data_IF_789577650902
#
_entry.id   IF_789577650902
#
_cell.length_a   1.000
_cell.length_b   1.000
_cell.length_c   1.000
_cell.angle_alpha   90.00
_cell.angle_beta   90.00
_cell.angle_gamma   90.00
#
_symmetry.space_group_name_H-M   'P 1'
#
loop_
_entity.id
_entity.type
_entity.pdbx_description
1 polymer ?
#
# COMPACT_ATOMS: atom_id res chain seq x y z
N UNK A 1 -15.53 -17.68 23.86
CA UNK A 1 -15.93 -16.31 22.88
C UNK A 1 -14.90 -16.04 22.41
N UNK A 2 -13.55 -16.55 22.33
CA UNK A 2 -12.50 -15.84 21.54
C UNK A 2 -12.09 -16.50 20.59
N UNK A 3 -12.38 -17.59 20.36
CA UNK A 3 -11.65 -18.42 19.24
C UNK A 3 -12.85 -17.68 17.74
N UNK A 4 -14.06 -17.62 18.33
CA UNK A 4 -15.18 -17.05 17.05
C UNK A 4 -14.73 -15.63 17.06
N UNK A 5 -14.08 -14.37 18.01
CA UNK A 5 -13.86 -13.14 17.69
C UNK A 5 -12.83 -13.22 17.15
N UNK A 6 -12.02 -14.35 16.99
CA UNK A 6 -10.97 -14.57 16.68
C UNK A 6 -10.85 -14.73 14.59
N UNK A 7 -11.67 -15.55 14.50
CA UNK A 7 -11.88 -16.24 13.47
C UNK A 7 -12.87 -15.51 12.32
N UNK A 8 -13.41 -14.16 13.27
CA UNK A 8 -14.29 -13.38 12.35
C UNK A 8 -13.57 -12.29 12.18
N UNK A 9 -12.02 -11.62 13.19
CA UNK A 9 -11.12 -10.91 12.91
C UNK A 9 -10.33 -11.08 11.75
N UNK A 10 -10.08 -12.48 11.75
CA UNK A 10 -8.90 -12.83 10.60
C UNK A 10 -10.04 -12.90 9.31
N UNK A 11 -11.33 -13.15 9.13
CA UNK A 11 -12.49 -13.32 8.12
C UNK A 11 -11.87 -11.38 7.83
N UNK A 12 -12.52 -10.53 8.58
CA UNK A 12 -11.91 -9.02 8.56
C UNK A 12 -10.40 -8.90 7.85
N UNK A 13 -9.25 -9.28 8.05
CA UNK A 13 -8.22 -8.97 7.96
C UNK A 13 -7.94 -9.69 6.58
N UNK A 14 -8.46 -10.72 6.39
CA UNK A 14 -8.45 -11.37 5.06
C UNK A 14 -9.03 -10.41 4.10
N UNK A 15 -10.49 -9.84 4.70
CA UNK A 15 -11.31 -9.20 3.43
C UNK A 15 -10.64 -8.04 3.21
N UNK A 16 -9.99 -7.57 4.29
CA UNK A 16 -8.78 -5.51 4.27
C UNK A 16 -7.73 -6.38 3.33
N UNK A 17 -6.86 -6.88 3.37
CA UNK A 17 -6.34 -8.17 2.46
C UNK A 17 -6.70 -7.91 0.76
N UNK A 18 -7.41 -8.42 0.32
CA UNK A 18 -8.16 -8.85 -0.43
C UNK A 18 -8.77 -7.12 -1.11
N UNK A 19 -9.27 -6.53 -0.03
CA UNK A 19 -9.50 -4.80 -0.35
C UNK A 19 -8.49 -3.62 -0.96
N UNK A 20 -7.53 -4.39 -0.38
CA UNK A 20 -6.13 -3.73 -0.14
C UNK A 20 -5.76 -4.06 -1.90
N UNK A 21 -5.82 -5.29 -2.26
CA UNK A 21 -4.93 -5.95 -3.11
C UNK A 21 -5.97 -5.30 -4.75
N UNK A 22 -7.34 -5.00 -4.59
CA UNK A 22 -8.01 -4.31 -5.64
C UNK A 22 -7.71 -3.03 -5.72
N UNK A 23 -8.21 -2.31 -4.71
CA UNK A 23 -7.36 -1.00 -4.64
C UNK A 23 -6.19 -0.47 -5.55
N UNK A 24 -5.04 -1.15 -4.60
CA UNK A 24 -3.16 -0.45 -5.08
C UNK A 24 -3.16 -1.36 -6.27
N UNK A 25 -4.05 -2.47 -6.69
CA UNK A 25 -3.80 -2.81 -8.16
C UNK A 25 -3.16 -1.51 -9.55
N UNK A 26 -3.86 -0.17 -9.33
CA UNK A 26 -3.69 0.73 -9.76
C UNK A 26 -2.03 1.22 -9.49
N UNK A 27 -2.02 1.04 -8.38
CA UNK A 27 -0.51 1.64 -8.36
C UNK A 27 0.65 0.88 -8.92
N UNK A 28 0.44 -0.42 -8.84
CA UNK A 28 1.22 -1.57 -9.77
C UNK A 28 0.96 -1.12 -11.59
N UNK A 29 0.12 -1.02 -11.88
CA UNK A 29 0.03 -1.19 -13.73
C UNK A 29 -0.62 -0.24 -13.91
N UNK A 30 -1.48 1.02 -13.40
CA UNK A 30 -1.65 2.09 -14.32
C UNK A 30 -1.14 3.00 -15.54
N UNK A 31 0.61 2.69 -14.89
CA UNK A 31 1.74 3.47 -16.03
C UNK A 31 1.57 2.24 -17.09
N UNK A 32 2.45 0.97 -17.15
CA UNK A 32 2.22 0.10 -18.08
C UNK A 32 1.10 -0.18 -18.88
N UNK A 33 -0.15 0.13 -18.35
CA UNK A 33 -1.52 0.38 -19.44
C UNK A 33 -1.82 1.45 -20.05
N UNK A 34 -1.54 2.69 -19.29
CA UNK A 34 -1.97 4.18 -19.81
C UNK A 34 -0.65 4.19 -21.21
N UNK A 35 0.39 3.75 -20.50
CA UNK A 35 1.51 3.36 -21.80
C UNK A 35 1.04 2.30 -23.03
N UNK A 36 0.68 1.90 -22.88
CA UNK A 36 0.07 0.59 -23.77
C UNK A 36 1.35 -0.36 -23.14
N UNK A 37 2.33 -0.49 -22.59
CA UNK A 37 3.30 -1.21 -22.69
C UNK A 37 2.45 -2.64 -22.68
N UNK A 38 1.79 -2.95 -21.55
CA UNK A 38 0.56 -3.76 -21.01
C UNK A 38 -0.73 -3.76 -21.89
N UNK A 39 -1.58 -4.92 -22.19
CA UNK A 39 -2.89 -4.94 -21.89
C UNK A 39 -3.21 -5.09 -20.68
N UNK A 40 -4.62 -4.56 -20.19
CA UNK A 40 -4.84 -4.54 -19.10
C UNK A 40 -5.06 -5.72 -18.29
N UNK A 41 -5.46 -6.96 -18.81
CA UNK A 41 -5.92 -8.59 -18.30
C UNK A 41 -4.59 -9.07 -18.06
N UNK A 42 -3.27 -8.58 -19.17
CA UNK A 42 -2.18 -9.21 -18.62
C UNK A 42 -1.24 -8.59 -17.79
N UNK A 43 -1.26 -7.01 -17.64
CA UNK A 43 -1.23 -6.60 -16.60
C UNK A 43 -1.43 -6.77 -14.97
N UNK A 44 -2.88 -7.14 -15.10
CA UNK A 44 -3.42 -7.54 -13.97
C UNK A 44 -2.95 -8.89 -13.47
N UNK A 45 -2.43 -9.83 -14.91
CA UNK A 45 -2.09 -11.31 -14.17
C UNK A 45 -0.75 -11.71 -13.50
N UNK A 46 -0.31 -10.40 -14.50
CA UNK A 46 1.19 -10.34 -14.19
C UNK A 46 1.50 -9.72 -12.87
N UNK A 47 0.40 -8.53 -11.97
CA UNK A 47 0.64 -7.88 -11.26
C UNK A 47 0.18 -8.91 -10.16
N UNK A 48 -0.95 -10.05 -10.41
CA UNK A 48 -1.12 -10.84 -9.22
C UNK A 48 -0.56 -11.57 -8.84
N UNK A 49 0.41 -12.23 -9.82
CA UNK A 49 1.49 -13.47 -10.18
C UNK A 49 2.74 -12.71 -9.29
N UNK A 50 3.12 -11.56 -9.23
CA UNK A 50 4.26 -11.37 -8.94
C UNK A 50 3.68 -10.30 -7.37
N UNK A 51 3.07 -10.07 -7.22
CA UNK A 51 1.81 -9.80 -5.75
C UNK A 51 2.43 -10.82 -5.27
N UNK A 52 1.87 -12.09 -5.40
CA UNK A 52 2.09 -13.22 -4.33
C UNK A 52 3.35 -13.91 -4.49
N UNK A 53 4.73 -13.78 -5.26
CA UNK A 53 6.01 -13.68 -5.19
C UNK A 53 6.44 -12.57 -4.05
N UNK A 54 6.12 -11.47 -4.23
CA UNK A 54 6.87 -10.39 -3.81
C UNK A 54 6.30 -10.75 -1.89
N UNK A 55 4.72 -11.52 -1.53
CA UNK A 55 5.02 -11.60 -0.69
C UNK A 55 5.28 -12.16 0.25
N UNK A 56 6.16 -13.46 -0.17
CA UNK A 56 7.02 -14.65 0.11
C UNK A 56 8.53 -14.14 0.42
N UNK A 57 8.92 -12.90 -0.05
CA UNK A 57 10.53 -12.25 -0.12
C UNK A 57 10.77 -12.01 1.38
N UNK A 58 10.44 -11.40 2.12
CA UNK A 58 10.77 -10.67 3.21
C UNK A 58 9.29 -10.77 4.70
N UNK A 59 9.82 -10.37 5.59
CA UNK A 59 9.18 -10.74 6.45
C UNK A 59 9.21 -9.52 7.92
N UNK A 60 10.44 -8.76 7.63
CA UNK A 60 10.83 -7.67 8.26
C UNK A 60 9.63 -6.50 8.86
N UNK A 61 8.64 -6.18 7.84
CA UNK A 61 7.90 -5.21 7.91
C UNK A 61 6.45 -5.76 8.53
N UNK A 62 6.28 -6.99 8.26
CA UNK A 62 5.05 -7.94 9.25
C UNK A 62 5.43 -7.66 10.46
N UNK A 63 7.03 -7.52 11.14
CA UNK A 63 7.06 -7.90 12.45
C UNK A 63 6.95 -6.30 13.36
N UNK A 64 7.26 -5.14 12.15
CA UNK A 64 7.44 -3.60 12.68
C UNK A 64 5.78 -3.38 13.00
N UNK A 65 5.24 -3.72 11.90
CA UNK A 65 3.54 -3.87 12.36
C UNK A 65 3.24 -4.44 13.31
N UNK A 66 3.18 -5.53 13.66
CA UNK A 66 2.67 -6.29 14.99
C UNK A 66 3.29 -5.81 16.24
N UNK A 67 4.07 -4.87 16.34
CA UNK A 67 4.82 -4.13 17.60
C UNK A 67 4.86 -2.63 17.35
N UNK A 68 4.86 -1.94 18.54
CA UNK A 68 5.10 -0.60 19.02
C UNK A 68 4.23 0.47 17.70
N UNK A 69 3.00 -0.05 17.45
CA UNK A 69 2.27 1.32 17.16
C UNK A 69 0.46 1.28 18.44
N UNK A 70 0.60 0.48 18.88
CA UNK A 70 -0.69 0.12 20.31
C UNK A 70 0.08 -0.76 20.93
N UNK A 71 -0.21 -0.55 22.25
CA UNK A 71 0.17 -1.61 23.28
C UNK A 71 -0.83 -2.77 22.95
N UNK A 72 -0.01 -3.80 22.84
CA UNK A 72 -1.04 -5.36 22.74
C UNK A 72 -2.28 -5.42 23.45
N UNK A 73 -3.61 -5.02 23.38
CA UNK A 73 -4.54 -5.63 23.81
C UNK A 73 -4.98 -6.89 24.21
N UNK A 74 -5.35 -7.55 25.74
CA UNK A 74 -5.50 -8.93 25.84
C UNK A 74 -6.71 -8.92 25.83
N UNK A 75 -7.26 -10.66 25.42
CA UNK A 75 -8.80 -10.84 25.43
C UNK A 75 -9.96 -10.46 24.67
N UNK A 76 -10.88 -10.52 25.02
CA UNK A 76 -11.81 -10.03 24.02
C UNK A 76 -12.36 -8.72 23.63
N UNK A 77 -11.90 -7.96 24.68
CA UNK A 77 -11.92 -6.18 24.43
C UNK A 77 -10.95 -5.95 23.18
N UNK A 78 -9.61 -6.51 23.41
CA UNK A 78 -8.86 -6.37 22.64
C UNK A 78 -8.67 -6.83 20.94
N UNK A 79 -9.57 -8.19 21.05
CA UNK A 79 -10.00 -8.34 19.54
C UNK A 79 -11.11 -7.33 19.32
N UNK A 80 -12.07 -6.85 19.85
CA UNK A 80 -13.01 -5.88 19.77
C UNK A 80 -11.99 -4.78 19.16
N UNK A 81 -11.34 -4.30 19.59
CA UNK A 81 -10.12 -3.22 19.06
C UNK A 81 -9.77 -3.50 18.11
N UNK A 82 -9.08 -4.24 17.34
CA UNK A 82 -8.50 -5.01 16.34
C UNK A 82 -9.65 -5.03 15.16
N UNK A 83 -10.73 -5.54 15.66
CA UNK A 83 -11.98 -5.94 14.27
C UNK A 83 -12.24 -4.65 14.19
N UNK A 84 -12.18 -3.41 15.00
CA UNK A 84 -12.80 -2.01 14.56
C UNK A 84 -11.91 -1.49 13.84
N UNK A 85 -10.39 -1.33 14.35
CA UNK A 85 -9.36 -1.21 13.34
C UNK A 85 -9.69 -1.40 11.72
N UNK A 86 -9.61 -3.09 11.59
CA UNK A 86 -9.66 -3.19 10.56
C UNK A 86 -11.24 -2.94 9.68
N UNK A 87 -12.22 -2.95 10.27
CA UNK A 87 -13.27 -1.95 10.13
C UNK A 87 -13.44 -0.56 9.53
N UNK A 88 -12.70 0.26 10.39
CA UNK A 88 -12.57 1.26 9.91
C UNK A 88 -11.98 1.17 8.61
N UNK A 89 -10.32 0.54 8.72
CA UNK A 89 -9.57 1.03 7.31
C UNK A 89 -10.39 0.28 6.09
N UNK A 90 -11.38 -0.58 5.98
CA UNK A 90 -11.83 -1.79 5.14
C UNK A 90 -12.80 -0.41 4.22
N UNK A 91 -13.79 0.07 5.16
CA UNK A 91 -14.70 1.26 4.69
C UNK A 91 -14.37 2.27 4.16
N UNK A 92 -13.33 3.19 4.79
CA UNK A 92 -12.36 4.31 4.37
C UNK A 92 -11.77 3.52 2.77
N UNK A 93 -11.41 2.29 2.51
CA UNK A 93 -11.04 1.90 1.53
C UNK A 93 -11.99 2.21 0.33
N UNK A 94 -12.84 1.14 0.81
CA UNK A 94 -13.74 1.24 -0.12
C UNK A 94 -14.77 2.69 -0.39
N UNK A 95 -15.09 3.57 0.24
CA UNK A 95 -14.91 5.12 -0.04
C UNK A 95 -14.15 5.44 -0.79
N UNK A 96 -12.87 5.48 -0.60
CA UNK A 96 -11.85 6.16 -1.50
C UNK A 96 -11.66 5.73 -2.77
N UNK A 97 -12.29 3.93 -3.01
CA UNK A 97 -12.06 3.33 -4.36
C UNK A 97 -13.59 3.68 -5.13
N UNK A 98 -14.45 4.40 -4.32
CA UNK A 98 -15.86 4.59 -4.67
C UNK A 98 -16.08 5.57 -5.60
N UNK A 99 -14.90 6.88 -4.75
CA UNK A 99 -14.66 8.27 -5.74
C UNK A 99 -13.69 7.94 -6.27
N UNK A 100 -12.66 7.14 -6.51
CA UNK A 100 -11.80 7.01 -7.54
C UNK A 100 -10.64 7.93 -7.14
N UNK A 101 -10.38 7.85 -5.67
CA UNK A 101 -9.54 8.47 -5.11
C UNK A 101 -8.50 7.89 -4.70
N UNK A 102 -6.75 8.67 -5.16
CA UNK A 102 -6.38 7.67 -4.79
C UNK A 102 -5.04 7.53 -3.28
N UNK A 103 -6.03 6.75 -2.08
CA UNK A 103 -5.87 6.77 -1.06
C UNK A 103 -4.56 5.49 -0.97
N UNK A 104 -4.10 5.77 0.65
CA UNK A 104 -2.82 4.43 1.24
C UNK A 104 -3.91 3.71 1.79
N UNK A 105 -3.86 2.58 1.40
CA UNK A 105 -4.48 1.59 2.51
C UNK A 105 -3.85 1.31 3.37
N UNK A 106 -2.46 1.68 3.67
CA UNK A 106 -1.37 1.79 4.80
C UNK A 106 -1.98 2.54 5.96
N UNK A 107 -2.13 3.92 5.84
CA UNK A 107 -2.55 4.99 6.39
C UNK A 107 -4.26 5.13 7.27
N UNK A 108 -4.87 3.97 6.00
CA UNK A 108 -6.26 3.98 6.33
C UNK A 108 -6.15 2.57 7.81
N UNK A 109 -5.54 1.53 7.28
CA UNK A 109 -5.02 0.55 8.71
C UNK A 109 -4.43 0.98 9.79
N UNK A 110 -3.11 2.08 9.77
CA UNK A 110 -2.81 3.05 10.77
C UNK A 110 -3.68 3.79 11.28
N UNK A 111 -4.28 4.49 10.65
CA UNK A 111 -5.19 5.13 11.55
C UNK A 111 -6.95 4.47 12.24
N UNK A 112 -6.90 3.51 11.73
CA UNK A 112 -7.94 2.70 12.23
C UNK A 112 -7.38 2.22 13.32
N UNK A 113 -6.02 1.53 13.41
CA UNK A 113 -5.77 1.39 14.50
C UNK A 113 -5.56 2.29 15.77
N UNK A 114 -4.97 3.35 15.19
CA UNK A 114 -4.39 4.24 16.39
C UNK A 114 -6.37 4.90 16.54
N UNK A 115 -7.31 4.80 15.95
CA UNK A 115 -8.66 5.82 16.52
C UNK A 115 -9.44 4.54 17.11
N UNK A 116 -9.70 3.13 16.94
CA UNK A 116 -9.97 2.10 17.68
C UNK A 116 -9.45 1.75 19.12
N UNK A 117 -7.96 2.09 19.09
CA UNK A 117 -7.07 1.64 20.40
C UNK A 117 -7.16 3.40 21.48
N UNK A 118 -7.75 4.24 20.90
CA UNK A 118 -7.90 5.48 21.29
C UNK A 118 -9.54 5.09 21.98
N UNK A 119 -10.52 5.40 21.52
CA UNK A 119 -11.79 4.69 21.67
C UNK A 119 -11.65 3.42 22.70
N UNK A 120 -10.90 2.43 22.42
CA UNK A 120 -10.81 1.50 23.54
C UNK A 120 -10.43 1.56 24.75
N UNK A 121 -9.45 3.05 24.27
CA UNK A 121 -8.69 2.74 25.98
C UNK A 121 -7.71 2.29 26.24
N UNK A 122 -7.30 1.43 24.80
CA UNK A 122 -5.52 1.10 24.82
C UNK A 122 -4.62 1.99 24.28
N UNK A 123 -3.38 2.38 25.26
CA UNK A 123 -2.45 3.10 25.02
C UNK A 123 -1.83 2.85 23.53
N UNK A 124 -2.00 4.41 23.08
CA UNK A 124 -1.03 4.20 21.69
C UNK A 124 0.44 4.93 22.01
N UNK A 125 1.32 4.16 21.22
CA UNK A 125 2.13 4.53 21.12
C UNK A 125 3.20 5.51 20.20
N UNK A 126 3.01 6.95 21.03
CA UNK A 126 3.24 8.25 19.93
C UNK A 126 4.24 8.31 19.10
N UNK A 127 5.35 7.82 19.69
CA UNK A 127 7.06 7.51 19.37
C UNK A 127 7.10 6.95 18.18
N UNK A 128 6.50 5.69 18.31
CA UNK A 128 6.32 4.65 17.58
C UNK A 128 5.47 4.88 15.66
N UNK A 129 4.51 5.28 16.25
CA UNK A 129 3.82 6.05 15.09
C UNK A 129 3.97 7.14 15.00
N UNK A 130 4.75 7.92 15.33
CA UNK A 130 5.83 9.56 14.66
C UNK A 130 7.45 8.29 14.13
N UNK A 131 7.76 7.28 14.48
CA UNK A 131 8.94 6.61 13.52
C UNK A 131 8.30 5.85 12.74
N UNK A 132 7.27 5.24 13.12
CA UNK A 132 6.86 3.90 11.77
C UNK A 132 5.55 4.66 10.53
N UNK A 133 5.66 5.56 11.20
CA UNK A 133 3.73 5.85 10.19
C UNK A 133 3.92 7.39 9.63
N UNK A 134 4.54 8.39 10.39
CA UNK A 134 4.45 9.80 9.90
C UNK A 134 5.84 10.32 9.27
N UNK A 135 7.14 10.03 9.88
CA UNK A 135 8.46 9.85 9.10
C UNK A 135 8.32 9.61 7.72
N UNK A 136 7.83 8.03 7.71
CA UNK A 136 8.04 7.59 6.47
C UNK A 136 6.74 7.62 5.88
N UNK A 137 5.78 8.26 5.92
CA UNK A 137 4.78 9.14 4.92
C UNK A 137 4.99 10.35 4.11
N UNK A 138 5.82 11.38 4.87
CA UNK A 138 6.50 12.29 4.45
C UNK A 138 7.58 12.33 3.64
N UNK A 139 8.35 11.67 3.83
CA UNK A 139 10.17 10.92 3.40
C UNK A 139 9.88 10.42 2.01
N UNK A 140 8.82 9.21 2.18
CA UNK A 140 8.47 8.49 1.06
C UNK A 140 8.52 9.18 -0.51
N UNK A 141 7.22 10.35 -0.03
CA UNK A 141 6.89 11.17 -1.33
C UNK A 141 8.04 11.71 -1.67
N UNK A 142 8.76 12.44 -1.05
CA UNK A 142 9.75 13.03 -0.85
C UNK A 142 10.90 12.49 -2.36
N UNK A 143 11.34 11.28 -1.50
CA UNK A 143 12.68 10.91 -1.72
C UNK A 143 12.09 10.15 -3.54
N UNK A 144 10.23 9.43 -3.78
CA UNK A 144 9.94 9.34 -4.49
C UNK A 144 9.85 10.02 -5.90
N UNK A 145 10.19 11.29 -5.76
CA UNK A 145 9.87 12.99 -6.59
C UNK A 145 11.15 12.98 -6.73
N UNK A 146 12.21 13.29 -5.66
CA UNK A 146 13.47 13.07 -6.34
C UNK A 146 14.43 12.01 -7.23
N UNK A 147 13.86 11.02 -6.66
CA UNK A 147 14.70 9.98 -7.13
C UNK A 147 14.44 9.26 -8.51
N UNK A 148 12.60 9.70 -8.89
CA UNK A 148 11.83 10.05 -10.03
C UNK A 148 12.60 10.63 -11.04
N UNK A 149 12.59 12.34 -10.22
CA UNK A 149 12.92 12.91 -11.04
C UNK A 149 15.46 12.47 -11.86
N UNK A 150 15.99 12.27 -10.92
CA UNK A 150 17.28 11.73 -11.32
C UNK A 150 17.05 10.85 -11.96
N UNK A 151 16.52 9.99 -11.73
CA UNK A 151 16.52 8.41 -12.85
C UNK A 151 16.15 9.01 -14.38
N UNK A 152 15.06 9.81 -13.95
CA UNK A 152 14.71 9.86 -15.72
C UNK A 152 15.31 10.61 -16.29
N UNK A 153 16.36 11.61 -15.39
CA UNK A 153 17.49 12.58 -15.77
C UNK A 153 18.50 11.50 -16.41
N UNK A 154 18.87 10.47 -15.90
CA UNK A 154 20.21 9.92 -16.05
C UNK A 154 19.66 8.79 -17.40
N UNK A 155 18.04 8.31 -17.52
CA UNK A 155 17.71 7.71 -18.60
C UNK A 155 17.91 8.69 -19.94
N UNK A 156 17.43 10.06 -20.23
CA UNK A 156 17.65 10.97 -20.80
C UNK A 156 19.01 11.48 -21.48
N UNK A 157 19.79 11.84 -20.43
CA UNK A 157 21.77 11.68 -20.51
C UNK A 157 21.94 10.40 -21.34
N UNK A 158 22.13 9.19 -20.83
CA UNK A 158 22.44 8.13 -21.92
C UNK A 158 21.79 8.01 -22.90
N UNK A 159 20.38 7.84 -22.93
CA UNK A 159 19.63 7.64 -24.37
C UNK A 159 19.64 8.97 -25.22
N UNK A 160 20.11 10.08 -24.95
CA UNK A 160 20.14 11.19 -26.21
C UNK A 160 20.96 11.14 -26.87
N UNK A 161 21.71 10.28 -27.53
CA UNK A 161 21.91 10.11 -28.81
C UNK A 161 21.36 8.88 -29.91
N UNK A 162 20.43 8.40 -28.87
CA UNK A 162 19.93 7.14 -29.55
C UNK A 162 18.46 8.22 -29.98
N UNK A 163 18.06 7.30 -31.67
CA UNK A 163 16.92 7.36 -32.49
C UNK A 163 15.54 7.29 -31.35
N UNK A 164 15.00 8.61 -31.26
CA UNK A 164 13.76 8.17 -30.34
C UNK A 164 12.64 7.48 -30.21
N UNK A 165 12.22 6.63 -31.80
CA UNK A 165 11.67 5.79 -32.30
C UNK A 165 11.84 4.43 -31.50
N UNK A 166 13.16 4.57 -31.73
CA UNK A 166 14.04 3.08 -31.62
C UNK A 166 13.47 2.97 -30.03
N UNK A 167 13.90 3.78 -28.91
CA UNK A 167 14.51 4.11 -27.98
C UNK A 167 12.90 3.33 -27.41
N UNK A 168 12.18 3.89 -27.79
CA UNK A 168 10.29 4.25 -27.11
C UNK A 168 10.38 2.33 -27.42
N UNK A 169 10.59 2.04 -28.25
CA UNK A 169 10.32 -0.11 -28.44
C UNK A 169 11.30 -0.34 -27.94
N UNK A 170 11.96 -0.32 -27.63
CA UNK A 170 13.03 -0.56 -25.95
C UNK A 170 12.48 -1.01 -24.86
N UNK A 171 12.15 0.57 -24.46
CA UNK A 171 11.47 0.76 -23.28
C UNK A 171 10.08 0.37 -23.13
N UNK A 172 9.39 0.00 -23.84
CA UNK A 172 8.19 -0.53 -24.14
C UNK A 172 8.16 -2.34 -23.22
N UNK A 173 9.15 -2.60 -23.73
CA UNK A 173 9.72 -3.98 -23.42
C UNK A 173 10.34 -4.06 -21.67
N UNK A 174 11.40 -3.33 -21.44
CA UNK A 174 12.16 -2.40 -20.31
C UNK A 174 10.75 -2.61 -19.13
N UNK A 175 9.94 -1.81 -19.59
CA UNK A 175 8.76 -1.25 -18.93
C UNK A 175 7.92 -2.57 -18.27
N UNK A 176 7.60 -3.43 -18.94
CA UNK A 176 6.51 -4.85 -18.72
C UNK A 176 7.72 -5.21 -17.45
N UNK A 177 9.24 -5.40 -17.23
CA UNK A 177 10.49 -5.49 -16.49
C UNK A 177 9.80 -4.82 -15.03
N UNK A 178 9.94 -3.32 -15.25
CA UNK A 178 9.83 -2.41 -14.13
C UNK A 178 8.75 -2.54 -13.44
N UNK A 179 7.25 -3.00 -14.07
CA UNK A 179 6.02 -3.03 -13.64
C UNK A 179 5.84 -4.35 -13.22
N UNK A 180 6.50 -5.67 -13.68
CA UNK A 180 6.55 -6.26 -12.61
C UNK A 180 7.93 -6.60 -11.12
N UNK A 181 8.51 -5.77 -11.13
CA UNK A 181 9.01 -5.13 -10.22
C UNK A 181 8.74 -4.53 -9.29
N UNK A 182 7.84 -3.54 -9.74
CA UNK A 182 6.84 -2.58 -8.86
C UNK A 182 5.59 -3.55 -8.50
N UNK A 183 4.98 -4.49 -9.14
CA UNK A 183 4.04 -5.17 -8.41
C UNK A 183 4.97 -6.01 -7.47
N UNK A 184 6.06 -6.50 -7.70
CA UNK A 184 6.75 -7.65 -6.45
C UNK A 184 7.15 -6.72 -5.34
N UNK A 185 7.31 -5.80 -5.16
CA UNK A 185 7.66 -4.82 -4.40
C UNK A 185 6.02 -4.61 -3.39
N UNK A 186 5.33 -4.33 -4.49
CA UNK A 186 3.51 -3.62 -4.00
C UNK A 186 3.71 -5.40 -2.72
N UNK A 187 3.65 -6.34 -3.72
CA UNK A 187 3.33 -7.64 -2.82
C UNK A 187 3.99 -8.01 -1.11
N UNK A 188 5.65 -7.74 -1.55
CA UNK A 188 6.39 -7.72 -0.47
C UNK A 188 6.09 -6.54 0.59
N UNK A 189 5.72 -4.88 0.40
CA UNK A 189 5.28 -4.36 1.42
C UNK A 189 3.73 -4.35 2.39
N UNK A 190 2.90 -4.54 1.11
CA UNK A 190 1.58 -4.73 1.71
C UNK A 190 0.91 -6.53 2.02
N UNK A 191 1.50 -7.37 1.79
CA UNK A 191 1.30 -8.49 2.44
C UNK A 191 1.66 -8.73 3.55
N UNK A 192 3.13 -8.48 3.85
CA UNK A 192 3.32 -8.59 5.16
C UNK A 192 2.70 -7.42 6.63
N UNK A 193 2.20 -5.82 5.46
CA UNK A 193 1.14 -5.96 6.74
C UNK A 193 0.15 -5.98 6.84
N UNK A 194 -0.72 -6.75 6.21
CA UNK A 194 -1.52 -7.88 6.55
C UNK A 194 -1.63 -9.01 7.92
N UNK A 195 0.21 -9.55 7.30
CA UNK A 195 0.40 -10.49 7.91
C UNK A 195 1.28 -10.36 9.62
N UNK A 196 1.06 -9.28 9.57
CA UNK A 196 1.54 -8.56 11.09
C UNK A 196 0.00 -8.42 11.85
N UNK A 197 -0.72 -7.97 11.34
CA UNK A 197 -2.15 -7.65 12.12
C UNK A 197 -2.83 -8.95 12.04
N UNK A 198 -2.56 -10.50 11.19
CA UNK A 198 -3.50 -11.49 11.50
C UNK A 198 -2.14 -12.41 12.81
N UNK A 199 -1.19 -11.98 12.72
CA UNK A 199 -0.02 -12.48 13.87
C UNK A 199 -0.66 -11.59 15.51
N UNK A 200 -0.82 -10.32 15.24
CA UNK A 200 -1.69 -9.33 16.15
C UNK A 200 -2.74 -9.92 16.83
N UNK A 201 -3.76 -10.61 15.88
CA UNK A 201 -4.87 -11.27 16.57
C UNK A 201 -4.56 -12.69 16.92
N UNK A 202 -3.48 -13.51 16.41
CA UNK A 202 -2.99 -14.69 17.42
C UNK A 202 -2.59 -14.35 18.08
N UNK A 203 -1.90 -13.36 18.56
CA UNK A 203 -1.27 -12.90 20.01
C UNK A 203 -2.54 -12.32 20.84
N UNK A 204 -3.32 -11.74 20.79
CA UNK A 204 -4.20 -10.81 21.60
C UNK A 204 -4.94 -12.76 21.97
N UNK A 205 -5.17 -13.32 21.32
CA UNK A 205 -6.19 -14.31 21.60
C UNK A 205 -5.19 -15.64 22.21
N UNK A 206 -3.70 -15.32 22.73
CA UNK A 206 -2.98 -16.34 23.13
C UNK A 206 -2.51 -17.55 22.55
N UNK A 207 -2.75 -17.68 20.81
CA UNK A 207 -2.45 -18.50 20.09
C UNK A 207 -1.18 -18.85 19.87
N UNK A 208 -0.26 -17.71 19.34
CA UNK A 208 1.46 -17.21 19.44
C UNK A 208 1.68 -16.36 20.22
N UNK A 209 2.59 -16.34 20.27
CA UNK A 209 3.35 -15.64 21.74
C UNK A 209 4.45 -14.18 20.63
N UNK A 210 4.56 -13.52 21.26
CA UNK A 210 4.88 -12.25 20.61
C UNK A 210 6.48 -12.22 20.06
N UNK A 211 6.35 -12.56 18.88
CA UNK A 211 7.98 -12.39 18.40
C UNK A 211 8.21 -13.90 17.81
N UNK A 212 7.27 -14.79 17.65
CA UNK A 212 7.19 -15.81 17.24
C UNK A 212 7.04 -15.63 15.78
N UNK A 213 7.72 -16.45 14.83
CA UNK A 213 7.98 -16.65 13.33
C UNK A 213 6.40 -16.80 12.87
N UNK A 214 6.20 -15.60 11.89
CA UNK A 214 4.77 -15.32 11.03
C UNK A 214 4.82 -17.38 10.45
N UNK A 215 3.56 -17.27 10.81
CA UNK A 215 2.82 -19.01 10.66
C UNK A 215 2.99 -19.12 8.82
N UNK A 216 3.21 -20.50 8.54
CA UNK A 216 3.37 -20.42 6.98
C UNK A 216 1.94 -20.38 6.41
N UNK A 217 0.85 -20.74 7.11
CA UNK A 217 -0.24 -20.39 6.22
C UNK A 217 -1.01 -18.74 6.53
N UNK A 218 -0.79 -18.24 7.59
CA UNK A 218 -0.83 -16.92 7.68
C UNK A 218 -0.48 -16.40 6.23
N UNK A 219 1.03 -16.63 6.02
CA UNK A 219 2.00 -16.08 4.76
C UNK A 219 0.93 -16.28 3.40
N UNK A 220 0.75 -17.57 3.35
CA UNK A 220 -0.07 -17.74 2.08
C UNK A 220 -1.17 -17.58 2.08
N UNK A 221 -2.44 -17.65 2.96
CA UNK A 221 -3.58 -17.26 2.94
C UNK A 221 -3.79 -15.05 2.81
N UNK A 222 -2.79 -14.63 2.95
CA UNK A 222 -2.58 -13.19 3.06
C UNK A 222 -1.62 -13.21 1.31
N UNK A 223 -1.03 -14.02 1.51
CA UNK A 223 -0.78 -13.55 -0.13
C UNK A 223 -1.29 -13.98 -1.21
N UNK A 224 -2.71 -14.95 -1.06
CA UNK A 224 -3.34 -15.43 -1.83
C UNK A 224 -4.45 -14.18 -1.70
N UNK A 225 -5.00 -13.87 -0.95
CA UNK A 225 -6.38 -12.80 -0.88
C UNK A 225 -5.27 -11.63 -1.62
N UNK A 226 -4.30 -10.63 -1.41
CA UNK A 226 -3.80 -10.04 -1.78
C UNK A 226 -3.61 -9.95 -3.30
N UNK A 227 -3.29 -11.06 -4.09
CA UNK A 227 -3.07 -11.72 -5.38
C UNK A 227 -4.37 -11.49 -6.27
N UNK A 228 -5.69 -12.16 -5.08
CA UNK A 228 -6.87 -12.34 -6.10
C UNK A 228 -7.60 -11.20 -6.02
N UNK A 229 -7.50 -10.33 -4.66
CA UNK A 229 -7.86 -8.79 -4.97
C UNK A 229 -7.33 -7.82 -6.27
N UNK A 230 -5.74 -8.05 -6.08
CA UNK A 230 -5.01 -7.79 -7.47
C UNK A 230 -5.89 -7.75 -8.55
N UNK A 231 -5.96 -9.12 -8.69
CA UNK A 231 -6.79 -9.60 -10.26
C UNK A 231 -7.72 -9.19 -10.43
N UNK A 232 -8.85 -9.16 -9.58
CA UNK A 232 -10.02 -8.06 -9.63
C UNK A 232 -9.98 -6.88 -10.26
N UNK A 233 -9.12 -6.00 -9.69
CA UNK A 233 -8.64 -4.67 -10.05
C UNK A 233 -9.11 -3.68 -9.68
N UNK A 234 -8.87 -2.60 -9.36
CA UNK A 234 -9.14 -0.89 -9.48
C UNK A 234 -9.41 -0.56 -10.51
N UNK A 235 -10.76 -0.07 -11.22
CA UNK A 235 -10.45 0.22 -12.59
C UNK A 235 -10.88 1.76 -12.08
N UNK A 236 -11.32 1.98 -11.22
CA UNK A 236 -11.88 3.04 -10.69
C UNK A 236 -11.14 4.49 -10.23
N UNK A 237 -9.70 3.53 -9.38
CA UNK A 237 -8.28 4.18 -8.93
C UNK A 237 -7.82 3.95 -10.26
N UNK A 238 -7.31 3.42 -11.36
CA UNK A 238 -6.86 3.40 -12.80
C UNK A 238 -6.89 4.19 -13.15
N UNK A 239 -7.99 4.92 -13.61
CA UNK A 239 -8.69 5.86 -14.50
C UNK A 239 -8.59 7.34 -14.06
N UNK A 240 -7.61 6.96 -12.18
CA UNK A 240 -7.32 8.36 -11.93
C UNK A 240 -5.49 8.78 -12.00
N UNK A 241 -4.88 7.40 -11.42
CA UNK A 241 -3.53 7.51 -12.18
C UNK A 241 -2.92 7.39 -12.89
N UNK A 242 -3.51 6.66 -14.03
CA UNK A 242 -3.28 6.48 -15.27
C UNK A 242 -2.93 7.60 -16.39
N UNK A 243 -3.98 8.81 -15.95
CA UNK A 243 -3.98 9.88 -17.23
C UNK A 243 -4.13 11.46 -16.48
N UNK A 244 -5.06 11.28 -15.18
CA UNK A 244 -4.93 12.12 -14.55
C UNK A 244 -3.92 13.32 -14.64
N UNK A 245 -2.86 12.55 -13.88
CA UNK A 245 -1.69 13.54 -13.62
C UNK A 245 -0.76 13.74 -14.71
N UNK A 246 -0.64 12.97 -15.29
CA UNK A 246 0.53 13.36 -16.52
C UNK A 246 0.03 11.90 -17.61
N UNK A 247 0.50 12.53 -18.44
CA UNK A 247 0.56 11.54 -19.64
C UNK A 247 2.40 11.24 -19.92
N UNK A 248 2.34 9.72 -19.76
CA UNK A 248 3.03 9.36 -19.85
C UNK A 248 4.02 8.57 -20.95
N UNK A 249 5.19 8.75 -21.23
CA UNK A 249 5.63 7.76 -22.40
C UNK A 249 6.44 6.16 -21.67
N UNK A 250 6.36 5.31 -22.61
CA UNK A 250 7.27 4.03 -22.02
C UNK A 250 8.49 3.87 -20.99
N UNK A 251 9.64 4.94 -21.49
CA UNK A 251 10.97 5.82 -20.68
C UNK A 251 10.12 6.12 -19.59
N UNK A 252 9.35 6.87 -19.56
CA UNK A 252 8.61 7.53 -18.17
C UNK A 252 8.14 6.59 -17.16
N UNK A 253 7.59 6.03 -17.86
CA UNK A 253 6.73 4.75 -17.14
C UNK A 253 7.79 3.84 -16.43
N UNK A 254 9.05 3.46 -17.39
CA UNK A 254 9.78 3.06 -16.72
C UNK A 254 10.35 3.52 -15.63
N UNK A 255 10.99 4.50 -15.42
CA UNK A 255 11.40 5.59 -14.59
C UNK A 255 11.07 5.32 -13.35
N UNK A 256 9.50 5.93 -13.63
CA UNK A 256 8.56 6.18 -12.28
C UNK A 256 8.47 4.38 -11.26
N UNK A 257 8.28 3.50 -12.35
CA UNK A 257 7.92 1.89 -11.79
C UNK A 257 9.13 1.74 -11.19
N UNK A 258 10.44 1.30 -11.90
CA UNK A 258 11.69 1.15 -11.57
C UNK A 258 12.29 2.41 -10.19
N UNK A 259 11.92 3.22 -10.06
CA UNK A 259 11.91 4.49 -8.94
C UNK A 259 11.08 3.19 -7.18
N UNK A 260 9.78 3.51 -7.78
CA UNK A 260 8.79 2.91 -6.99
C UNK A 260 9.56 1.32 -6.63
N UNK A 261 9.65 0.62 -7.17
CA UNK A 261 10.45 -0.83 -6.83
C UNK A 261 11.34 -0.12 -5.86
N UNK A 262 12.69 0.59 -6.25
CA UNK A 262 13.61 0.65 -5.36
C UNK A 262 13.62 1.38 -4.08
N UNK A 263 12.10 2.00 -4.22
CA UNK A 263 12.16 2.46 -3.08
C UNK A 263 11.14 1.57 -1.97
N UNK A 264 10.72 0.77 -2.41
CA UNK A 264 9.57 -0.45 -1.47
C UNK A 264 10.56 -1.50 -1.53
N UNK A 265 11.72 -2.15 -2.35
CA UNK A 265 12.58 -2.91 -1.92
C UNK A 265 13.65 -2.48 -0.99
N UNK A 266 14.18 -1.59 -1.26
CA UNK A 266 15.12 -0.78 -0.07
C UNK A 266 14.13 -0.64 1.25
N UNK A 267 12.83 -0.09 1.28
CA UNK A 267 12.68 0.39 2.54
C UNK A 267 11.91 -1.03 3.36
N UNK A 268 11.78 -2.15 2.50
CA UNK A 268 11.33 -3.87 3.28
C UNK A 268 12.67 -4.33 3.64
N UNK A 269 13.32 -4.31 2.52
CA UNK A 269 14.84 -5.03 3.14
C UNK A 269 15.79 -4.41 3.98
N UNK A 270 16.21 -2.80 3.83
CA UNK A 270 17.01 -1.98 4.39
C UNK A 270 16.42 -1.64 6.30
N UNK A 271 15.29 -1.23 6.55
CA UNK A 271 14.69 -0.40 7.29
C UNK A 271 14.02 -1.00 7.80
N UNK A 272 13.05 -2.25 7.23
CA UNK A 272 11.78 -3.20 7.82
C UNK A 272 10.73 -1.99 8.10
N UNK A 273 10.78 -1.17 6.95
CA UNK A 273 10.16 0.01 7.20
C UNK A 273 8.45 -0.17 6.23
N UNK A 274 7.09 -0.05 6.92
CA UNK A 274 6.26 -0.05 6.33
C UNK A 274 5.92 1.45 5.41
N UNK A 275 5.96 1.01 4.03
CA UNK A 275 5.50 2.25 3.51
C UNK A 275 4.25 2.47 2.86
N UNK A 276 3.65 3.67 2.29
CA UNK A 276 2.64 3.71 1.33
C UNK A 276 3.00 3.78 -0.43
N UNK A 277 2.45 2.64 -0.92
CA UNK A 277 2.79 2.57 -2.40
C UNK A 277 1.96 3.40 -3.49
N UNK A 278 1.14 4.01 -2.96
CA UNK A 278 0.36 4.91 -3.95
C UNK A 278 1.22 6.04 -3.58
N UNK A 279 1.77 6.37 -1.98
CA UNK A 279 2.32 7.89 -2.47
C UNK A 279 3.68 7.86 -2.79
N UNK A 280 4.55 6.73 -3.21
CA UNK A 280 5.86 6.39 -3.53
C UNK A 280 5.55 6.57 -4.96
N UNK A 281 4.40 5.80 -5.17
CA UNK A 281 4.64 5.81 -7.09
C UNK A 281 4.10 6.94 -7.64
N UNK A 282 2.79 7.59 -6.68
CA UNK A 282 2.59 8.98 -7.37
C UNK A 282 3.20 9.98 -7.35
N UNK A 283 4.42 10.17 -6.42
CA UNK A 283 5.29 11.12 -6.24
C UNK A 283 6.67 10.73 -7.46
N UNK A 284 7.11 9.28 -7.45
CA UNK A 284 7.81 9.09 -8.55
C UNK A 284 7.38 9.76 -10.13
N UNK A 285 5.94 9.51 -10.30
CA UNK A 285 4.97 10.10 -11.40
C UNK A 285 5.08 11.53 -11.09
N UNK A 286 5.21 12.16 -10.23
CA UNK A 286 4.95 13.58 -10.30
C UNK A 286 6.76 13.93 -10.42
N UNK A 287 7.69 13.50 -9.95
CA UNK A 287 9.50 13.89 -9.99
C UNK A 287 9.51 13.31 -11.71
N UNK A 288 9.25 12.29 -12.41
CA UNK A 288 9.59 12.24 -13.59
C UNK A 288 9.09 12.70 -14.73
N UNK A 289 7.45 13.15 -14.43
CA UNK A 289 6.99 14.51 -15.12
C UNK A 289 7.64 15.75 -15.38
N UNK A 290 8.10 16.33 -14.34
CA UNK A 290 8.78 17.36 -13.61
C UNK A 290 10.21 17.46 -14.80
N UNK A 291 10.39 16.30 -15.33
CA UNK A 291 11.79 16.26 -16.38
C UNK A 291 10.98 16.94 -17.59
N UNK A 292 10.44 16.56 -17.57
CA UNK A 292 9.76 17.24 -19.11
C UNK A 292 9.56 18.59 -19.25
N UNK A 293 8.96 19.26 -18.25
CA UNK A 293 8.75 20.83 -18.00
C UNK A 293 7.59 20.40 -16.83
N UNK A 294 7.65 21.40 -15.83
CA UNK A 294 7.37 21.70 -14.56
C UNK A 294 5.75 21.44 -14.91
N UNK A 295 5.31 22.19 -15.45
CA UNK A 295 3.90 22.82 -16.51
C UNK A 295 3.11 21.65 -16.97
N UNK A 296 3.64 20.73 -17.02
CA UNK A 296 3.56 18.94 -17.83
C UNK A 296 2.55 17.98 -16.35
N UNK A 297 3.14 18.27 -14.90
CA UNK A 297 2.05 17.89 -14.21
C UNK A 297 1.14 18.79 -14.06
N UNK A 298 -0.22 17.94 -13.81
CA UNK A 298 -1.48 18.41 -13.30
C UNK A 298 -1.54 18.92 -11.55
N UNK A 299 -1.02 19.78 -11.55
CA UNK A 299 -0.42 20.32 -9.73
C UNK A 299 -1.90 20.14 -8.92
N UNK A 300 -3.23 20.95 -9.78
CA UNK A 300 -4.45 20.71 -9.20
C UNK A 300 -4.49 19.15 -8.94
N UNK A 301 -4.59 18.14 -9.39
CA UNK A 301 -5.20 17.02 -9.32
C UNK A 301 -4.00 16.73 -8.24
N UNK A 302 -2.58 16.80 -8.26
CA UNK A 302 -1.76 16.51 -7.07
C UNK A 302 -2.07 16.82 -6.29
N UNK A 303 -2.08 18.05 -5.68
CA UNK A 303 -2.77 18.81 -4.33
C UNK A 303 -3.81 17.82 -4.00
N UNK A 304 -4.86 17.38 -5.23
CA UNK A 304 -5.79 17.33 -4.45
C UNK A 304 -5.56 15.26 -3.89
N UNK A 305 -4.61 14.78 -4.93
CA UNK A 305 -4.29 13.70 -3.89
C UNK A 305 -3.54 13.77 -2.82
N UNK A 306 -2.28 14.55 -2.97
CA UNK A 306 -1.53 14.59 -0.93
C UNK A 306 -3.54 15.54 0.27
N UNK A 307 -3.59 16.12 -0.73
CA UNK A 307 -5.14 16.76 0.34
C UNK A 307 -5.87 15.07 1.33
N UNK A 308 -5.95 14.29 0.01
CA UNK A 308 -6.34 12.59 -0.02
C UNK A 308 -5.89 12.22 1.20
N UNK A 309 -4.00 12.09 1.17
CA UNK A 309 -2.88 11.50 2.01
C UNK A 309 -3.61 11.96 3.39
N UNK A 310 -3.54 13.12 3.96
CA UNK A 310 -3.53 13.60 4.85
C UNK A 310 -5.34 13.08 5.67
N UNK A 311 -6.14 13.30 4.76
CA UNK A 311 -7.33 13.47 5.15
C UNK A 311 -7.86 11.37 5.55
N UNK A 312 -6.96 10.88 4.92
CA UNK A 312 -6.98 9.08 5.09
C UNK A 312 -6.96 8.99 6.14
N UNK A 313 -6.03 9.19 7.31
CA UNK A 313 -5.62 8.22 8.41
C UNK A 313 -6.75 8.90 9.55
N UNK A 314 -6.75 10.59 9.76
CA UNK A 314 -8.12 10.98 10.84
C UNK A 314 -9.34 10.08 10.41
N UNK A 315 -9.73 9.86 9.03
CA UNK A 315 -11.08 9.21 8.39
C UNK A 315 -11.50 7.93 9.10
N UNK A 316 -10.84 7.21 8.65
CA UNK A 316 -10.40 5.96 8.96
C UNK A 316 -9.91 5.83 10.53
N UNK A 317 -9.33 6.51 11.24
CA UNK A 317 -9.25 6.79 13.00
C UNK A 317 -10.90 6.98 13.33
N UNK A 318 -11.56 8.02 12.96
CA UNK A 318 -13.47 8.22 13.53
C UNK A 318 -13.82 6.99 12.97
N UNK A 319 -13.80 6.55 11.96
CA UNK A 319 -14.72 4.82 11.33
C UNK A 319 -14.40 4.18 12.50
N UNK A 320 -12.87 4.00 12.85
CA UNK A 320 -12.70 2.93 13.50
C UNK A 320 -13.52 3.27 14.79
N UNK A 321 -13.26 4.55 15.79
CA UNK A 321 -13.52 4.72 16.97
C UNK A 321 -14.69 4.46 16.96
N UNK A 322 -16.00 4.64 15.96
CA UNK A 322 -17.40 4.48 15.60
C UNK A 322 -17.95 3.31 16.10
N UNK A 323 -16.81 2.28 15.38
CA UNK A 323 -17.10 1.19 15.08
C UNK A 323 -16.74 0.19 16.41
N UNK A 324 -15.61 0.70 17.02
CA UNK A 324 -15.09 0.41 18.15
C UNK A 324 -16.64 0.51 19.36
N UNK A 325 -17.60 2.05 19.55
CA UNK A 325 -18.07 1.79 20.28
C UNK A 325 -19.79 1.32 19.95
N UNK A 326 -19.70 0.79 18.80
CA UNK A 326 -21.36 0.03 18.40
C UNK A 326 -20.59 -1.50 18.56
N UNK A 327 -19.42 -1.96 18.49
CA UNK A 327 -19.13 -3.26 19.21
C UNK A 327 -18.99 -3.43 20.68
N UNK A 328 -18.50 -2.33 21.25
CA UNK A 328 -18.51 -2.09 22.67
C UNK A 328 -20.05 -2.18 23.47
N UNK A 329 -21.13 -1.54 22.67
CA UNK A 329 -22.74 -1.37 22.92
C UNK A 329 -23.38 -2.81 22.83
N UNK A 330 -22.78 -3.42 21.78
CA UNK A 330 -23.44 -4.72 21.19
C UNK A 330 -22.80 -6.03 22.02
N UNK A 331 -21.34 -5.85 22.62
CA UNK A 331 -20.91 -6.76 23.23
C UNK A 331 -20.34 -6.85 24.45
N UNK A 332 -20.45 -5.04 24.85
CA UNK A 332 -19.37 -5.20 25.88
C UNK A 332 -20.44 -5.21 27.11
#
# INVERSE_FOLDING_TARGET
MDTFALIVTIGVALGFTYTNGFHDSANAIATSVSTRALTPRAALAMAAVMNLAGAFLGQGVANTVSKGLIATPHGSRGMGILFAALVGAVVWNLVTWYFGLPSSSSHALFGGMVGAALAGGTEVIWGGVLEKIVIPMFISPVIGLVFGYLVMVGIMWMFRRTNPHKAKRGFRIAQTVSAAGMALGHGLQDAQKTMGIVVMALVIADVEDQGDAIPVWVKIVCALMLSLGTYAGGWRIMRTLGRKIIELDPPQGFAAETTGASIMFGSAFLFHAPISTTHVITSAIMGVGATKRVKAVRWGIAKNIILGWFITMPAAALVAALTFWIVNLAFG
#
